data_IF_542365869012
#
_entry.id   IF_542365869012
#
_cell.length_a   1.000
_cell.length_b   1.000
_cell.length_c   1.000
_cell.angle_alpha   90.00
_cell.angle_beta   90.00
_cell.angle_gamma   90.00
#
_symmetry.space_group_name_H-M   'P 1'
#
loop_
_entity.id
_entity.type
_entity.pdbx_description
1 polymer ?
#
# COMPACT_ATOMS: atom_id res chain seq x y z
N UNK A 1 -4.87 7.73 -5.50
CA UNK A 1 -3.58 7.12 -6.24
C UNK A 1 -2.97 6.05 -6.68
N UNK A 2 -2.59 5.93 -8.29
CA UNK A 2 -2.12 4.49 -8.64
C UNK A 2 -1.02 3.74 -8.37
N UNK A 3 -0.81 2.90 -7.91
CA UNK A 3 0.68 2.27 -7.86
C UNK A 3 0.77 1.03 -8.27
N UNK A 4 1.46 1.10 -9.05
CA UNK A 4 2.54 -0.24 -9.51
C UNK A 4 3.17 -1.15 -9.05
N UNK A 5 3.18 -2.31 -8.98
CA UNK A 5 3.93 -3.26 -8.00
C UNK A 5 4.60 -4.07 -9.03
N UNK A 6 5.90 -4.11 -8.93
CA UNK A 6 6.79 -4.93 -9.68
C UNK A 6 7.62 -5.94 -8.84
N UNK A 7 7.78 -6.98 -9.83
CA UNK A 7 8.51 -8.00 -9.19
C UNK A 7 10.04 -8.11 -10.17
N UNK A 8 10.83 -8.47 -9.78
CA UNK A 8 12.04 -8.76 -10.34
C UNK A 8 12.16 -10.24 -11.33
N UNK A 9 11.75 -11.27 -10.65
CA UNK A 9 11.24 -12.49 -11.19
C UNK A 9 10.75 -12.22 -12.40
N UNK A 10 9.36 -11.27 -12.43
CA UNK A 10 8.33 -11.10 -13.69
C UNK A 10 8.72 -9.72 -14.40
N UNK A 11 9.56 -8.76 -14.55
CA UNK A 11 9.14 -7.31 -14.46
C UNK A 11 8.63 -7.02 -15.63
N UNK A 12 7.95 -7.93 -16.85
CA UNK A 12 7.10 -7.89 -17.63
C UNK A 12 5.63 -7.99 -17.41
N UNK A 13 5.05 -8.13 -15.93
CA UNK A 13 4.17 -8.44 -15.51
C UNK A 13 3.76 -7.55 -14.71
N UNK A 14 4.04 -6.13 -14.41
CA UNK A 14 3.32 -5.17 -13.22
C UNK A 14 1.62 -5.84 -12.82
N UNK A 15 2.03 -5.71 -11.69
CA UNK A 15 1.08 -5.70 -10.99
C UNK A 15 0.08 -3.90 -10.17
N UNK A 16 -1.08 -3.46 -10.72
CA UNK A 16 -1.18 -2.65 -10.24
C UNK A 16 -2.61 -2.53 -9.21
N UNK A 17 -2.82 -1.48 -8.74
CA UNK A 17 -3.40 -0.77 -7.49
C UNK A 17 -3.86 0.42 -7.60
N UNK A 18 -5.28 0.94 -7.21
CA UNK A 18 -5.29 2.34 -6.95
C UNK A 18 -5.70 2.62 -5.62
N UNK A 19 -5.53 2.98 -5.16
CA UNK A 19 -5.79 3.40 -3.30
C UNK A 19 -5.52 5.06 -2.93
N UNK A 20 -6.26 5.38 -1.71
CA UNK A 20 -6.49 6.31 -1.72
C UNK A 20 -5.26 7.47 -1.05
N UNK A 21 -4.41 6.97 -0.68
CA UNK A 21 -2.86 7.02 -0.07
C UNK A 21 -2.06 5.88 0.37
N UNK A 22 -0.88 5.86 0.12
CA UNK A 22 0.14 5.23 1.07
C UNK A 22 1.06 5.65 1.40
N UNK A 23 1.70 5.73 2.58
CA UNK A 23 2.99 5.31 3.37
C UNK A 23 4.22 4.73 3.17
N UNK A 24 5.51 4.66 3.14
CA UNK A 24 6.68 3.98 3.81
C UNK A 24 7.58 4.38 4.21
N UNK A 25 8.22 3.73 5.37
CA UNK A 25 9.12 4.14 6.24
C UNK A 25 10.41 2.92 5.86
N UNK A 26 11.36 3.66 5.41
CA UNK A 26 12.43 2.72 5.11
C UNK A 26 12.81 2.35 5.82
N UNK A 27 13.23 2.84 7.11
CA UNK A 27 13.82 2.44 8.11
C UNK A 27 12.84 1.06 8.61
N UNK A 28 11.83 1.06 9.26
CA UNK A 28 11.28 0.03 9.54
C UNK A 28 10.46 -1.29 8.74
N UNK A 29 10.39 -0.68 7.15
CA UNK A 29 9.65 -1.34 6.13
C UNK A 29 8.04 -1.24 6.55
N UNK A 30 7.70 -0.48 6.94
CA UNK A 30 6.12 -0.11 7.64
C UNK A 30 5.82 0.38 6.09
N UNK A 31 4.83 -0.29 5.77
CA UNK A 31 3.65 0.42 5.12
C UNK A 31 2.66 0.59 6.14
N UNK A 32 1.92 2.09 5.64
CA UNK A 32 0.38 2.38 6.20
C UNK A 32 -0.54 3.47 5.84
N UNK A 33 -1.05 2.96 5.78
CA UNK A 33 -2.59 4.08 5.42
C UNK A 33 -2.98 4.48 6.14
N UNK A 34 -4.13 5.75 6.35
CA UNK A 34 -5.15 6.27 7.08
C UNK A 34 -6.50 5.26 7.36
N UNK A 35 -6.82 5.13 8.79
CA UNK A 35 -8.12 4.33 9.29
C UNK A 35 -8.70 5.15 9.94
N UNK A 36 -9.64 6.05 8.83
CA UNK A 36 -10.54 6.94 9.79
C UNK A 36 -11.16 6.42 10.82
N UNK A 37 -11.47 6.51 11.90
CA UNK A 37 -12.78 5.65 12.70
C UNK A 37 -13.19 6.70 14.13
N UNK A 38 -14.56 6.82 14.01
CA UNK A 38 -14.93 8.40 14.70
C UNK A 38 -14.29 9.40 14.44
N UNK A 39 -13.46 9.81 15.75
CA UNK A 39 -13.07 11.43 15.79
C UNK A 39 -11.49 10.72 15.78
N UNK A 40 -11.21 10.16 15.33
CA UNK A 40 -9.43 9.95 15.48
C UNK A 40 -9.06 9.13 14.29
N UNK A 41 -8.40 10.61 14.07
CA UNK A 41 -8.17 10.68 12.38
C UNK A 41 -6.66 10.47 12.51
N UNK A 42 -6.30 9.97 13.49
CA UNK A 42 -4.55 9.33 13.15
C UNK A 42 -4.34 7.66 13.52
N UNK A 43 -5.34 6.97 13.38
CA UNK A 43 -5.44 5.85 13.14
C UNK A 43 -5.13 5.00 12.14
N UNK A 44 -4.12 4.28 11.76
CA UNK A 44 -3.49 3.89 10.93
C UNK A 44 -3.33 2.24 10.62
N UNK A 45 -4.00 2.01 9.53
CA UNK A 45 -3.73 0.27 8.95
C UNK A 45 -2.09 0.56 8.92
N UNK A 46 -1.65 -0.60 9.62
CA UNK A 46 0.26 -0.70 9.22
C UNK A 46 0.35 -2.06 8.88
N UNK A 47 1.56 -2.33 7.81
CA UNK A 47 1.95 -3.56 7.66
C UNK A 47 3.39 -3.74 7.19
N UNK A 48 4.49 -4.34 8.03
CA UNK A 48 5.65 -4.31 8.19
C UNK A 48 5.60 -5.90 6.91
N UNK A 49 6.41 -5.13 5.95
CA UNK A 49 6.52 -5.94 4.58
C UNK A 49 8.31 -7.10 5.01
N UNK A 50 8.12 -7.52 4.86
CA UNK A 50 8.87 -8.89 4.91
C UNK A 50 9.10 -9.76 3.58
N UNK A 51 10.03 -10.00 2.88
CA UNK A 51 10.98 -9.24 2.43
C UNK A 51 10.35 -7.89 1.99
N UNK A 52 11.71 -6.45 2.20
CA UNK A 52 11.58 -5.37 2.56
C UNK A 52 11.30 -4.57 0.19
N UNK A 53 10.54 -4.09 0.35
CA UNK A 53 10.65 -3.74 -1.58
C UNK A 53 12.40 -3.49 -1.23
N UNK A 54 12.31 -3.97 -3.04
CA UNK A 54 14.12 -3.48 -3.14
C UNK A 54 13.81 -1.30 -3.68
N UNK A 55 12.81 -0.94 -4.23
CA UNK A 55 12.61 -0.19 -4.20
C UNK A 55 11.23 0.53 -4.04
N UNK A 56 11.19 1.82 -3.67
CA UNK A 56 9.78 2.44 -3.33
C UNK A 56 9.82 3.85 -3.75
N UNK A 57 9.34 4.02 -4.68
CA UNK A 57 9.57 5.73 -5.42
C UNK A 57 7.75 6.00 -5.18
N UNK A 58 7.93 7.16 -4.64
CA UNK A 58 6.51 8.16 -4.91
C UNK A 58 6.82 8.89 -5.21
N UNK A 59 5.85 9.97 -6.57
CA UNK A 59 5.61 11.07 -7.31
C UNK A 59 4.13 11.54 -7.17
N UNK A 60 3.90 12.57 -7.71
CA UNK A 60 2.60 13.33 -7.77
C UNK A 60 1.56 12.41 -8.35
N UNK A 61 2.42 11.42 -9.45
CA UNK A 61 1.16 10.81 -10.66
C UNK A 61 1.20 9.37 -10.26
N UNK A 62 2.09 8.69 -10.01
CA UNK A 62 2.56 7.49 -9.26
C UNK A 62 3.29 6.96 -8.50
N UNK A 63 2.60 6.15 -7.67
CA UNK A 63 3.80 5.34 -6.78
C UNK A 63 4.46 3.95 -7.26
N UNK A 64 5.71 3.87 -7.55
CA UNK A 64 6.15 2.38 -7.63
C UNK A 64 6.71 1.73 -6.80
N UNK A 65 6.36 0.36 -6.61
CA UNK A 65 7.34 -0.92 -5.66
C UNK A 65 7.88 -2.00 -6.29
N UNK A 66 9.03 -2.08 -5.90
CA UNK A 66 9.23 -3.00 -7.03
C UNK A 66 9.95 -4.19 -5.63
N UNK A 67 9.83 -5.26 -5.73
CA UNK A 67 10.03 -6.59 -5.23
C UNK A 67 10.56 -7.10 -5.78
N UNK A 68 11.76 -8.80 -4.81
CA UNK A 68 12.68 -9.13 -5.64
C UNK A 68 11.40 -10.52 -6.36
N UNK A 69 10.99 -10.88 -5.36
CA UNK A 69 9.86 -11.91 -5.47
C UNK A 69 8.48 -11.28 -5.92
N UNK A 70 7.92 -11.94 -6.79
CA UNK A 70 6.50 -12.26 -7.64
C UNK A 70 5.04 -12.33 -6.25
N UNK A 71 6.03 -13.68 -5.44
CA UNK A 71 4.83 -13.93 -4.37
C UNK A 71 4.74 -12.57 -3.36
N UNK A 72 5.50 -12.06 -2.98
CA UNK A 72 5.75 -10.93 -2.20
C UNK A 72 4.86 -9.44 -2.94
N UNK A 73 5.50 -9.75 -3.88
CA UNK A 73 4.31 -8.72 -4.59
C UNK A 73 3.11 -8.94 -5.02
N UNK A 74 2.40 -9.93 -5.30
CA UNK A 74 1.01 -10.24 -5.42
C UNK A 74 0.64 -10.26 -3.95
N UNK A 75 1.33 -11.03 -2.39
CA UNK A 75 0.69 -10.85 -1.12
C UNK A 75 0.75 -9.04 -0.98
N UNK A 76 1.77 -8.43 -1.30
CA UNK A 76 1.66 -6.76 -0.70
C UNK A 76 0.54 -6.16 -1.77
N UNK A 77 0.14 -6.54 -2.87
CA UNK A 77 -1.49 -6.49 -3.40
C UNK A 77 -2.89 -6.64 -3.09
N UNK A 78 -2.51 -8.22 -2.31
CA UNK A 78 -3.81 -8.38 -1.60
C UNK A 78 -3.48 -7.78 -0.32
N UNK A 79 -2.80 -7.36 0.20
CA UNK A 79 -2.67 -6.26 1.69
C UNK A 79 -3.46 -5.11 1.51
N UNK A 80 -2.56 -4.16 0.44
CA UNK A 80 -3.64 -2.61 -0.30
C UNK A 80 -4.50 -3.04 -0.46
N UNK A 81 -5.47 -3.85 -1.42
CA UNK A 81 -6.50 -3.89 -1.72
C UNK A 81 -7.61 -3.77 -0.44
N UNK A 82 -7.00 -4.77 0.64
CA UNK A 82 -8.12 -4.99 1.90
C UNK A 82 -8.10 -3.69 3.06
N UNK A 83 -6.43 -2.74 2.65
CA UNK A 83 -6.47 -2.18 3.38
C UNK A 83 -7.28 -0.60 3.02
N UNK A 84 -7.32 -0.16 1.72
CA UNK A 84 -7.89 0.68 1.18
C UNK A 84 -9.46 0.46 1.54
N UNK A 85 -9.73 -0.72 1.12
CA UNK A 85 -10.98 -1.48 1.51
C UNK A 85 -11.80 -1.17 3.11
N UNK A 86 -10.74 -1.35 3.84
CA UNK A 86 -11.28 -0.68 5.10
C UNK A 86 -10.84 0.76 5.72
N UNK A 87 -10.17 1.10 4.74
CA UNK A 87 -9.86 2.30 5.15
C UNK A 87 -11.32 3.40 4.41
N UNK A 88 -11.74 3.28 2.99
CA UNK A 88 -12.90 3.35 2.54
C UNK A 88 -14.25 3.19 3.65
N UNK A 89 -14.33 1.92 4.34
CA UNK A 89 -15.26 1.95 5.30
C UNK A 89 -15.05 2.83 6.05
N UNK A 90 -14.34 3.00 6.67
CA UNK A 90 -14.19 4.31 8.05
C UNK A 90 -14.71 5.36 7.39
N UNK A 91 -14.10 5.79 6.10
CA UNK A 91 -14.70 7.01 5.81
C UNK A 91 -16.00 6.97 5.68
N UNK A 92 -16.68 6.21 5.21
CA UNK A 92 -18.00 5.84 5.09
C UNK A 92 -18.94 6.00 6.21
N UNK A 93 -18.31 5.60 7.33
CA UNK A 93 -18.92 5.43 8.73
C UNK A 93 -18.90 7.04 9.60
N UNK A 94 -18.31 8.00 9.53
CA UNK A 94 -17.95 9.61 9.40
C UNK A 94 -18.98 9.90 8.83
N UNK A 95 -19.55 9.73 7.91
CA UNK A 95 -20.25 10.82 7.38
C UNK A 95 -21.93 10.55 7.38
N UNK A 96 -22.33 10.09 9.15
CA UNK A 96 -23.62 10.33 10.02
C UNK A 96 -23.58 12.01 10.42
#
# INVERSE_FOLDING_TARGET
>A
MKIWILSLEHPEQPLDAEVRELMYDATTGAFSMSRPLGDDWLQRIVHIQEPRPELFHQSQQKTVVVFDSSVVASGFLTWLKAADAEADHGFKTMRG
#
